data_IF_019160553485
#
_entry.id   IF_019160553485
#
_cell.length_a   1.000
_cell.length_b   1.000
_cell.length_c   1.000
_cell.angle_alpha   90.00
_cell.angle_beta   90.00
_cell.angle_gamma   90.00
#
_symmetry.space_group_name_H-M   'P 1'
#
loop_
_entity.id
_entity.type
_entity.pdbx_description
1 polymer ?
#
# COMPACT_ATOMS: atom_id res chain seq x y z
N UNK A 1 2.56 19.10 24.06
CA UNK A 1 4.00 18.69 23.27
C UNK A 1 3.30 17.78 22.17
N UNK A 2 4.27 18.73 20.98
CA UNK A 2 4.30 17.80 19.75
C UNK A 2 5.58 16.40 19.69
N UNK A 3 4.68 15.29 19.01
CA UNK A 3 5.58 14.28 19.25
C UNK A 3 5.92 14.19 17.41
N UNK A 4 7.53 14.59 17.35
CA UNK A 4 7.89 14.67 15.40
C UNK A 4 7.69 13.24 15.47
N UNK A 5 7.34 13.21 14.59
CA UNK A 5 7.46 11.16 13.90
C UNK A 5 8.15 11.29 13.16
N UNK A 6 9.55 10.34 13.79
CA UNK A 6 10.65 9.93 12.98
C UNK A 6 10.70 9.01 12.56
N UNK A 7 11.68 8.74 10.81
CA UNK A 7 11.24 7.83 9.69
C UNK A 7 11.41 6.45 10.73
N UNK A 8 12.11 6.56 12.13
CA UNK A 8 11.92 5.25 12.40
C UNK A 8 10.34 4.77 13.37
N UNK A 9 9.80 5.71 13.56
CA UNK A 9 8.67 5.82 14.28
C UNK A 9 7.77 4.75 13.13
N UNK A 10 7.83 5.58 11.72
CA UNK A 10 6.97 4.62 11.14
C UNK A 10 7.47 3.72 10.66
N UNK A 11 8.55 3.50 10.61
CA UNK A 11 8.78 2.37 10.13
C UNK A 11 8.73 1.00 11.00
N UNK A 12 8.76 1.29 12.28
CA UNK A 12 8.24 0.55 13.30
C UNK A 12 6.69 -0.26 13.55
N UNK A 13 6.03 1.25 13.51
CA UNK A 13 4.37 1.37 13.23
C UNK A 13 3.99 0.41 11.52
N UNK A 14 5.23 0.67 10.74
CA UNK A 14 4.57 -0.22 9.86
C UNK A 14 5.20 -1.72 9.63
N UNK A 15 6.07 -2.13 10.21
CA UNK A 15 6.47 -3.27 10.62
C UNK A 15 5.16 -3.81 11.71
N UNK A 16 4.59 -3.17 12.39
CA UNK A 16 3.60 -3.86 13.22
C UNK A 16 2.40 -3.98 12.92
N UNK A 17 2.12 -3.32 12.05
CA UNK A 17 0.21 -3.08 11.68
C UNK A 17 0.57 -4.09 10.05
N UNK A 18 1.74 -4.19 9.30
CA UNK A 18 1.81 -5.10 7.94
C UNK A 18 1.64 -6.35 8.47
N UNK A 19 2.32 -6.81 9.55
CA UNK A 19 2.50 -8.42 9.82
C UNK A 19 1.21 -9.00 10.29
N UNK A 20 0.12 -8.00 10.57
CA UNK A 20 -1.58 -8.68 11.14
C UNK A 20 -1.48 -8.50 9.95
N UNK A 21 -1.31 -8.63 8.83
CA UNK A 21 -2.17 -8.50 7.85
C UNK A 21 -2.09 -10.13 6.82
N UNK A 22 -3.58 -10.68 6.55
CA UNK A 22 -3.25 -12.15 6.47
C UNK A 22 -2.22 -12.15 5.43
N UNK A 23 -1.42 -13.31 5.40
CA UNK A 23 -0.38 -14.13 4.45
C UNK A 23 0.96 -12.81 4.28
N UNK A 24 0.53 -11.85 4.88
CA UNK A 24 2.37 -10.70 4.64
C UNK A 24 3.37 -11.74 5.15
N UNK A 25 3.22 -12.13 6.21
CA UNK A 25 4.60 -13.09 6.46
C UNK A 25 5.06 -14.37 5.48
N UNK A 26 3.85 -14.95 4.70
CA UNK A 26 4.37 -15.87 3.79
C UNK A 26 4.57 -15.06 2.36
N UNK A 27 4.21 -13.91 2.22
CA UNK A 27 4.71 -13.26 1.19
C UNK A 27 5.62 -12.70 1.20
N UNK A 28 6.45 -12.48 2.34
CA UNK A 28 8.14 -11.89 2.32
C UNK A 28 9.00 -13.04 2.65
N UNK A 29 8.61 -14.00 2.73
CA UNK A 29 9.30 -15.47 2.61
C UNK A 29 9.32 -16.25 1.91
N UNK A 30 8.43 -16.06 0.61
CA UNK A 30 8.11 -16.98 -0.23
C UNK A 30 9.25 -16.87 -1.05
N UNK A 31 9.99 -17.66 -1.75
CA UNK A 31 10.32 -18.49 -2.96
C UNK A 31 9.80 -17.78 -4.16
N UNK A 32 10.92 -17.79 -5.18
CA UNK A 32 10.05 -16.90 -6.28
C UNK A 32 9.43 -17.99 -7.05
N UNK A 33 9.52 -19.25 -6.42
CA UNK A 33 8.82 -19.87 -7.44
C UNK A 33 7.22 -20.19 -6.81
N UNK A 34 7.21 -19.97 -5.72
CA UNK A 34 5.66 -20.05 -4.60
C UNK A 34 5.49 -18.48 -4.66
N UNK A 35 6.13 -17.42 -4.68
CA UNK A 35 5.67 -16.32 -4.99
C UNK A 35 4.23 -16.04 -5.81
N UNK A 36 3.98 -16.29 -6.76
CA UNK A 36 2.88 -16.24 -8.14
C UNK A 36 1.71 -17.08 -7.13
N UNK A 37 1.87 -17.76 -6.32
CA UNK A 37 0.52 -19.08 -5.40
C UNK A 37 0.45 -17.89 -4.51
N UNK A 38 1.41 -17.63 -3.94
CA UNK A 38 1.38 -16.34 -2.10
C UNK A 38 0.15 -15.19 -3.04
N UNK A 39 0.69 -14.61 -3.91
CA UNK A 39 0.10 -13.34 -4.16
C UNK A 39 -1.49 -13.78 -4.68
N UNK A 40 -1.86 -14.75 -5.31
CA UNK A 40 -2.69 -15.04 -5.58
C UNK A 40 -3.97 -15.67 -4.50
N UNK A 41 -3.55 -16.51 -2.81
CA UNK A 41 -3.85 -16.30 -2.40
C UNK A 41 -4.28 -14.96 -1.59
N UNK A 42 -3.37 -14.25 -1.11
CA UNK A 42 -3.30 -13.41 -0.53
C UNK A 42 -3.19 -11.71 -0.85
N UNK A 43 -4.30 -11.34 -1.56
CA UNK A 43 -4.34 -9.96 -2.29
C UNK A 43 -4.27 -9.21 -1.53
N UNK A 44 -4.94 -9.09 -0.14
CA UNK A 44 -4.72 -7.57 1.04
C UNK A 44 -2.80 -7.56 1.14
N UNK A 45 -2.31 -8.51 1.15
CA UNK A 45 -0.77 -8.53 1.25
C UNK A 45 -0.16 -7.60 0.31
N UNK A 46 -0.31 -8.15 -1.55
CA UNK A 46 0.29 -7.70 -2.24
C UNK A 46 -0.18 -6.22 -2.15
N UNK A 47 -1.19 -6.23 -2.14
CA UNK A 47 -1.98 -4.36 -2.50
C UNK A 47 -1.14 -3.53 -1.24
N UNK A 48 -0.91 -4.21 -0.17
CA UNK A 48 -0.07 -3.20 0.97
C UNK A 48 1.35 -2.87 0.49
N UNK A 49 2.02 -4.37 0.17
CA UNK A 49 3.22 -4.07 -0.39
C UNK A 49 3.19 -3.51 -1.38
N UNK A 50 2.06 -3.35 -2.40
CA UNK A 50 2.31 -2.34 -3.66
C UNK A 50 2.50 -0.69 -3.16
N UNK A 51 1.73 -0.47 -2.27
CA UNK A 51 1.41 0.59 -2.04
C UNK A 51 2.74 1.08 -0.87
N UNK A 52 3.76 0.37 -0.39
CA UNK A 52 4.81 0.77 0.35
C UNK A 52 5.61 0.90 -0.79
N UNK A 53 5.92 0.11 -1.16
CA UNK A 53 7.04 0.21 -2.54
C UNK A 53 6.57 1.66 -3.60
N UNK A 54 5.30 2.02 -3.69
CA UNK A 54 5.33 2.86 -4.55
C UNK A 54 5.32 4.56 -3.82
N UNK A 55 5.53 4.64 -2.97
CA UNK A 55 5.42 5.90 -1.74
C UNK A 55 6.04 7.01 -2.54
N UNK A 56 7.12 6.48 -3.36
CA UNK A 56 7.90 7.39 -4.26
C UNK A 56 7.77 7.81 -5.53
N UNK A 57 6.91 7.85 -6.02
CA UNK A 57 6.88 7.68 -7.35
C UNK A 57 6.72 9.15 -8.09
N UNK A 58 7.42 9.21 -9.26
CA UNK A 58 7.78 10.57 -9.63
C UNK A 58 6.85 11.32 -10.21
N UNK A 59 5.09 10.65 -10.27
CA UNK A 59 4.19 11.11 -10.86
C UNK A 59 3.61 11.61 -8.95
N UNK A 60 3.64 13.12 -8.80
CA UNK A 60 2.80 13.83 -7.56
C UNK A 60 1.83 12.93 -7.68
N UNK A 61 0.84 13.80 -8.05
CA UNK A 61 -0.53 12.91 -7.69
C UNK A 61 -0.80 11.35 -7.68
N UNK A 62 0.03 10.58 -8.38
CA UNK A 62 -0.19 9.18 -7.91
C UNK A 62 0.73 9.09 -6.63
N UNK A 63 1.64 10.26 -6.34
CA UNK A 63 1.91 9.36 -4.78
C UNK A 63 1.21 10.25 -3.95
N UNK A 64 0.82 11.24 -3.89
CA UNK A 64 -0.17 11.41 -2.83
C UNK A 64 -1.44 10.88 -3.26
N UNK A 65 -1.80 9.80 -3.91
CA UNK A 65 -3.07 9.27 -3.87
C UNK A 65 -2.35 7.71 -3.25
N UNK A 66 -0.88 7.44 -3.34
CA UNK A 66 -0.39 6.11 -2.64
C UNK A 66 -0.16 6.23 -1.33
N UNK A 67 0.34 7.49 -0.94
CA UNK A 67 0.32 7.46 0.49
C UNK A 67 -0.52 8.07 0.78
N UNK A 68 -1.63 8.38 0.82
CA UNK A 68 -3.36 8.47 1.12
C UNK A 68 -3.57 7.10 1.77
N UNK A 69 -3.09 5.96 1.08
CA UNK A 69 -3.67 4.32 0.74
C UNK A 69 -2.75 4.34 2.51
N UNK A 70 -1.41 4.54 1.90
CA UNK A 70 -0.49 3.98 2.90
C UNK A 70 -0.97 4.02 4.24
N UNK A 71 -1.14 5.69 4.58
CA UNK A 71 -1.72 6.55 5.64
C UNK A 71 -3.08 5.43 6.56
N UNK A 72 -4.07 5.20 5.90
CA UNK A 72 -5.09 4.39 6.11
C UNK A 72 -4.67 2.82 6.52
N UNK A 73 -3.73 2.41 5.36
CA UNK A 73 -3.27 0.99 6.18
C UNK A 73 -2.83 1.06 7.80
N UNK A 74 -1.92 2.76 7.87
CA UNK A 74 -1.15 2.30 9.29
C UNK A 74 -2.27 2.79 10.12
N UNK A 75 -3.19 3.55 9.83
CA UNK A 75 -3.90 3.64 11.03
C UNK A 75 -4.98 2.59 11.10
N UNK A 76 -5.16 1.47 10.03
CA UNK A 76 -5.39 0.37 10.63
C UNK A 76 -7.18 0.16 10.19
N UNK A 77 -7.51 0.74 9.16
CA UNK A 77 -8.76 1.02 9.07
C UNK A 77 -8.73 -0.19 7.33
N UNK A 78 -10.11 -0.58 7.33
CA UNK A 78 -10.17 -1.55 6.43
C UNK A 78 -9.82 -1.81 5.35
N UNK A 79 -8.97 -2.75 5.20
CA UNK A 79 -8.00 -2.70 3.71
C UNK A 79 -8.66 -2.92 2.59
N UNK A 80 -10.34 -3.65 3.06
CA UNK A 80 -10.75 -3.86 1.39
C UNK A 80 -11.45 -2.33 0.98
N UNK A 81 -11.55 -1.43 2.18
CA UNK A 81 -12.08 0.20 2.02
C UNK A 81 -10.94 0.83 1.33
N UNK A 82 -9.84 0.61 1.62
CA UNK A 82 -8.46 1.32 1.47
C UNK A 82 -8.18 0.87 -0.02
N UNK A 83 -7.89 -0.59 -0.55
CA UNK A 83 -8.29 -0.99 -1.56
C UNK A 83 -9.23 -0.01 -2.48
N UNK A 84 -10.29 -0.28 -2.00
CA UNK A 84 -11.84 0.50 -2.74
C UNK A 84 -11.20 2.08 -3.37
N UNK A 85 -10.64 2.50 -2.54
CA UNK A 85 -10.42 3.73 -2.63
C UNK A 85 -9.52 3.84 -3.74
N UNK A 86 -8.78 3.55 -3.76
CA UNK A 86 -7.09 4.32 -4.34
C UNK A 86 -7.28 3.57 -5.47
N UNK A 87 -8.04 2.13 -5.79
CA UNK A 87 -8.43 1.86 -7.16
C UNK A 87 -9.08 2.68 -7.88
N UNK A 88 -10.36 3.34 -6.96
CA UNK A 88 -11.08 4.45 -7.72
C UNK A 88 -10.27 5.89 -8.10
N UNK A 89 -9.24 6.12 -6.92
CA UNK A 89 -8.70 7.49 -6.96
C UNK A 89 -7.65 7.48 -8.35
N UNK A 90 -6.75 6.50 -8.54
CA UNK A 90 -5.74 5.60 -9.70
C UNK A 90 -6.77 5.73 -11.00
N UNK A 91 -8.19 5.19 -10.82
CA UNK A 91 -9.00 5.21 -12.24
C UNK A 91 -9.41 5.83 -12.95
N UNK A 92 -9.49 7.49 -11.75
CA UNK A 92 -9.98 8.48 -12.30
C UNK A 92 -8.62 9.24 -12.42
N UNK A 93 -7.65 9.05 -11.76
CA UNK A 93 -6.54 9.54 -12.50
C UNK A 93 -6.03 9.25 -13.95
N UNK A 94 -6.06 8.25 -14.07
CA UNK A 94 -5.40 7.71 -15.21
C UNK A 94 -6.75 8.25 -16.51
N UNK A 95 -8.11 8.16 -16.25
CA UNK A 95 -9.05 8.61 -17.30
C UNK A 95 -9.04 9.73 -17.47
N UNK A 96 -8.45 11.14 -16.62
CA UNK A 96 -8.06 12.15 -16.72
C UNK A 96 -7.10 12.34 -17.99
N UNK A 97 -6.15 11.83 -17.49
CA UNK A 97 -4.83 11.67 -18.01
C UNK A 97 -4.98 10.94 -19.58
N UNK A 98 -5.60 10.30 -19.98
CA UNK A 98 -5.51 9.21 -21.12
C UNK A 98 -6.44 10.05 -22.15
N UNK A 99 -7.43 11.11 -21.62
CA UNK A 99 -8.45 11.75 -22.54
C UNK A 99 -7.95 13.02 -22.96
N UNK A 100 -6.99 13.48 -21.92
CA UNK A 100 -6.53 14.88 -22.62
C UNK A 100 -5.47 15.08 -23.81
N UNK A 101 -5.37 13.91 -24.37
CA UNK A 101 -4.66 13.78 -25.26
C UNK A 101 -4.75 14.61 -26.86
#
# INVERSE_FOLDING_TARGET
MSKNITMQDLRSKEVAVFSTIPGMNKLLQASPAEKPEVEAKYPDAVFAVVIASSLFNHNRELSEITQKAYFSILNEENIASVRFAYDKATDEYWKRHMWDD
#
